data_IF_969578042189
#
_entry.id   IF_969578042189
#
_cell.length_a   1.000
_cell.length_b   1.000
_cell.length_c   1.000
_cell.angle_alpha   90.00
_cell.angle_beta   90.00
_cell.angle_gamma   90.00
#
_symmetry.space_group_name_H-M   'P 1'
#
loop_
_entity.id
_entity.type
_entity.pdbx_description
1 polymer ?
#
# COMPACT_ATOMS: atom_id res chain seq x y z
N UNK A 1 27.79 -19.01 1.41
CA UNK A 1 26.51 -18.39 0.49
C UNK A 1 27.53 -17.42 -0.24
N UNK A 2 27.79 -17.42 -1.66
CA UNK A 2 28.53 -16.30 -2.45
C UNK A 2 27.86 -15.61 -3.40
N UNK A 3 28.17 -14.79 -3.28
CA UNK A 3 27.57 -13.47 -4.01
C UNK A 3 28.89 -13.18 -5.83
N UNK A 4 28.22 -13.18 -6.72
CA UNK A 4 28.83 -12.98 -8.11
C UNK A 4 28.47 -11.82 -8.36
N UNK A 5 29.07 -10.90 -8.22
CA UNK A 5 29.36 -9.23 -8.57
C UNK A 5 29.19 -8.73 -9.82
N UNK A 6 28.38 -8.56 -11.59
CA UNK A 6 28.28 -8.07 -12.02
C UNK A 6 28.53 -6.52 -11.87
N UNK A 7 29.40 -5.98 -12.37
CA UNK A 7 29.69 -4.22 -12.16
C UNK A 7 30.73 -3.87 -12.84
N UNK A 8 30.70 -2.70 -13.92
CA UNK A 8 31.75 -1.65 -14.06
C UNK A 8 32.66 -1.36 -12.77
N UNK A 9 32.13 -1.00 -11.86
CA UNK A 9 32.81 -0.68 -10.89
C UNK A 9 33.26 -1.74 -9.36
N UNK A 10 33.68 -2.47 -9.59
CA UNK A 10 34.40 -3.43 -8.30
C UNK A 10 34.55 -2.66 -7.43
N UNK A 11 35.43 -1.21 -7.30
CA UNK A 11 36.40 -1.04 -6.18
C UNK A 11 34.79 -0.01 -5.26
N UNK A 12 33.89 0.29 -5.85
CA UNK A 12 32.40 0.57 -5.23
C UNK A 12 32.45 -0.28 -3.87
N UNK A 13 32.24 -1.40 -4.04
CA UNK A 13 32.20 -2.45 -2.96
C UNK A 13 33.43 -2.73 -1.69
N UNK A 14 34.42 -2.45 -2.02
CA UNK A 14 35.57 -2.30 -1.34
C UNK A 14 35.20 -1.99 0.03
N UNK A 15 34.78 -0.72 1.11
CA UNK A 15 34.63 -0.49 2.11
C UNK A 15 33.40 -1.20 2.70
N UNK A 16 32.32 -0.86 1.96
CA UNK A 16 31.24 -1.75 2.80
C UNK A 16 31.54 -3.13 2.79
N UNK A 17 32.15 -3.99 2.17
CA UNK A 17 32.40 -5.46 2.12
C UNK A 17 33.64 -5.31 2.88
N UNK A 18 33.94 -4.82 3.22
CA UNK A 18 35.64 -4.68 4.47
C UNK A 18 35.26 -4.60 6.25
N UNK A 19 34.03 -3.82 6.40
CA UNK A 19 33.58 -3.50 7.52
C UNK A 19 32.73 -4.40 8.44
N UNK A 20 32.91 -4.35 9.75
CA UNK A 20 31.90 -4.48 10.49
C UNK A 20 31.61 -6.04 10.39
N UNK A 21 30.46 -6.68 10.43
CA UNK A 21 29.71 -8.12 11.00
C UNK A 21 30.21 -8.38 9.51
N UNK A 22 30.56 -7.90 8.12
CA UNK A 22 30.57 -8.16 6.50
C UNK A 22 31.95 -9.01 6.62
N UNK A 23 32.79 -7.74 6.92
CA UNK A 23 34.52 -8.37 7.33
C UNK A 23 34.50 -10.01 7.67
N UNK A 24 33.81 -9.97 9.36
CA UNK A 24 33.85 -11.02 9.96
C UNK A 24 33.29 -12.22 9.45
N UNK A 25 31.98 -12.16 8.69
CA UNK A 25 31.47 -13.09 7.99
C UNK A 25 32.51 -13.40 6.78
N UNK A 26 33.31 -12.55 5.88
CA UNK A 26 34.41 -13.04 5.13
C UNK A 26 35.43 -14.12 5.35
N UNK A 27 36.10 -13.29 6.80
CA UNK A 27 37.46 -13.94 6.86
C UNK A 27 36.87 -15.29 7.85
N UNK A 28 35.30 -15.84 8.29
CA UNK A 28 35.05 -17.19 9.09
C UNK A 28 34.72 -17.48 7.65
N UNK A 29 34.16 -17.33 6.09
CA UNK A 29 34.25 -17.86 4.93
C UNK A 29 32.58 -18.16 4.83
N UNK A 30 31.44 -17.51 5.84
CA UNK A 30 30.19 -17.13 5.87
C UNK A 30 29.68 -16.92 4.59
N UNK A 31 30.34 -15.92 4.07
CA UNK A 31 30.24 -15.23 2.86
C UNK A 31 31.38 -15.03 1.81
N UNK A 32 31.16 -15.29 0.60
CA UNK A 32 32.33 -15.27 -0.16
C UNK A 32 31.86 -13.94 -1.63
N UNK A 33 32.99 -13.32 -2.01
CA UNK A 33 32.43 -12.75 -3.22
C UNK A 33 33.57 -12.14 -4.12
N UNK A 34 32.75 -12.47 -5.68
CA UNK A 34 33.80 -12.53 -7.16
C UNK A 34 32.64 -11.52 -7.56
N UNK A 35 33.91 -10.72 -8.38
CA UNK A 35 33.55 -9.43 -8.97
C UNK A 35 33.64 -9.73 -10.96
N UNK A 36 33.00 -9.28 -11.50
CA UNK A 36 33.20 -9.43 -12.85
C UNK A 36 32.95 -8.24 -13.82
N UNK A 37 33.81 -8.07 -14.36
CA UNK A 37 33.50 -6.58 -14.97
C UNK A 37 33.22 -6.85 -16.89
N UNK A 38 32.02 -6.29 -17.22
CA UNK A 38 31.99 -6.55 -18.75
C UNK A 38 32.88 -6.37 -19.36
N UNK A 39 33.70 -4.80 -19.36
CA UNK A 39 34.17 -4.05 -19.97
C UNK A 39 35.48 -5.62 -20.53
N UNK A 40 35.87 -6.60 -19.37
CA UNK A 40 37.07 -7.60 -20.15
C UNK A 40 36.02 -8.69 -21.02
N UNK A 41 34.73 -8.43 -21.34
CA UNK A 41 34.44 -9.52 -22.33
C UNK A 41 33.98 -8.33 -23.55
N UNK A 42 34.53 -7.12 -23.54
CA UNK A 42 34.35 -6.30 -24.91
C UNK A 42 35.26 -6.42 -26.03
N UNK A 43 34.86 -6.88 -27.05
CA UNK A 43 35.91 -6.99 -28.21
C UNK A 43 36.44 -5.45 -28.91
N UNK A 44 36.03 -4.73 -28.59
CA UNK A 44 36.19 -3.79 -29.42
C UNK A 44 37.91 -2.86 -28.51
N UNK A 45 38.76 -1.96 -29.27
CA UNK A 45 39.92 -1.30 -28.93
C UNK A 45 39.68 -0.49 -27.42
N UNK A 46 38.13 -0.11 -27.19
CA UNK A 46 37.80 0.85 -26.20
C UNK A 46 37.32 0.36 -24.91
N UNK A 47 36.80 -1.14 -25.25
CA UNK A 47 36.36 -1.60 -23.97
C UNK A 47 34.86 -1.07 -23.83
N UNK A 48 34.07 -1.23 -25.13
CA UNK A 48 33.22 -0.33 -25.06
C UNK A 48 31.72 -1.58 -24.19
N UNK A 49 31.13 -0.74 -23.53
CA UNK A 49 29.90 -1.49 -22.76
C UNK A 49 28.80 -0.78 -23.09
N UNK A 50 28.55 0.27 -23.34
CA UNK A 50 27.24 0.78 -23.93
C UNK A 50 27.27 1.75 -25.15
N UNK A 51 25.97 1.77 -25.37
CA UNK A 51 25.73 1.85 -27.18
C UNK A 51 24.30 2.73 -26.56
N UNK A 52 24.21 3.54 -27.67
CA UNK A 52 22.51 4.69 -27.90
C UNK A 52 21.67 3.22 -27.99
N UNK A 53 20.79 3.80 -27.58
CA UNK A 53 19.51 3.27 -27.70
C UNK A 53 18.79 3.32 -29.44
N UNK A 54 18.08 2.09 -30.11
CA UNK A 54 17.36 2.27 -31.05
C UNK A 54 16.23 3.42 -30.71
N UNK A 55 15.60 3.83 -31.81
CA UNK A 55 14.89 4.51 -31.81
C UNK A 55 15.10 5.97 -31.28
N UNK A 56 16.35 6.47 -30.96
CA UNK A 56 16.67 7.03 -30.06
C UNK A 56 16.53 7.73 -28.73
N UNK A 57 16.76 8.49 -28.51
CA UNK A 57 16.66 9.27 -26.56
C UNK A 57 18.24 9.83 -26.43
N UNK A 58 17.45 10.37 -24.75
CA UNK A 58 19.24 10.70 -24.05
C UNK A 58 19.36 9.60 -23.63
N UNK A 59 20.45 9.03 -23.34
CA UNK A 59 21.28 8.63 -22.47
C UNK A 59 21.92 7.62 -23.39
N UNK A 60 22.62 6.48 -22.52
CA UNK A 60 22.92 4.84 -23.48
C UNK A 60 22.26 4.17 -22.41
N UNK A 61 22.56 2.56 -23.06
CA UNK A 61 21.99 1.82 -22.60
C UNK A 61 22.93 0.15 -22.83
N UNK A 62 23.44 -0.22 -21.87
CA UNK A 62 24.29 -1.51 -21.56
C UNK A 62 24.25 -2.29 -22.85
N UNK A 63 25.37 -2.65 -23.40
CA UNK A 63 25.36 -3.08 -24.89
C UNK A 63 25.26 -4.98 -24.16
N UNK A 64 24.42 -5.92 -25.30
CA UNK A 64 24.49 -7.07 -24.71
C UNK A 64 25.08 -7.95 -24.92
N UNK A 65 26.06 -8.36 -25.68
CA UNK A 65 27.18 -9.18 -26.31
C UNK A 65 28.22 -9.16 -24.72
N UNK A 66 28.88 -7.99 -24.47
CA UNK A 66 29.99 -8.22 -23.22
C UNK A 66 29.34 -8.46 -22.30
N UNK A 67 27.54 -8.02 -21.62
CA UNK A 67 26.76 -9.01 -20.58
C UNK A 67 26.77 -10.45 -20.39
N UNK A 68 25.63 -10.62 -21.85
CA UNK A 68 25.72 -11.71 -22.17
C UNK A 68 27.33 -13.06 -21.71
N UNK A 69 28.19 -12.65 -22.33
CA UNK A 69 29.46 -13.47 -22.28
C UNK A 69 29.70 -13.69 -20.95
N UNK A 70 30.13 -12.51 -20.34
CA UNK A 70 30.77 -12.11 -18.53
C UNK A 70 29.45 -13.47 -18.24
N UNK A 71 27.82 -13.14 -18.14
CA UNK A 71 27.03 -13.77 -17.38
C UNK A 71 26.97 -15.60 -17.74
N UNK A 72 27.13 -15.85 -18.78
CA UNK A 72 27.40 -17.53 -19.67
C UNK A 72 29.20 -17.88 -19.03
N UNK A 73 29.66 -17.18 -18.38
CA UNK A 73 31.07 -18.08 -17.75
C UNK A 73 30.99 -17.65 -16.16
N UNK A 74 29.89 -16.81 -15.47
CA UNK A 74 29.52 -16.86 -14.23
C UNK A 74 28.49 -18.12 -13.85
N UNK A 75 27.86 -18.22 -15.22
CA UNK A 75 26.68 -19.35 -15.04
C UNK A 75 26.83 -20.44 -14.66
N UNK A 76 26.25 -20.84 -12.81
CA UNK A 76 26.35 -21.99 -12.06
C UNK A 76 27.26 -23.24 -12.75
N UNK A 77 28.24 -22.99 -13.10
CA UNK A 77 29.19 -24.07 -13.39
C UNK A 77 29.33 -25.22 -12.15
N UNK A 78 28.58 -26.65 -12.15
CA UNK A 78 28.68 -27.89 -11.33
C UNK A 78 26.96 -27.94 -10.74
N UNK A 79 26.07 -27.76 -11.12
CA UNK A 79 24.86 -28.07 -10.15
C UNK A 79 24.81 -27.40 -9.00
N UNK A 80 25.46 -26.22 -8.78
CA UNK A 80 25.23 -25.80 -8.00
C UNK A 80 23.63 -24.86 -7.64
N UNK A 81 22.70 -24.76 -6.82
CA UNK A 81 21.53 -24.00 -7.10
C UNK A 81 21.63 -22.82 -6.86
N UNK A 82 21.26 -21.26 -7.74
CA UNK A 82 22.08 -20.07 -8.05
C UNK A 82 20.91 -19.47 -8.62
N UNK A 83 20.73 -18.16 -8.24
CA UNK A 83 19.87 -17.16 -9.00
C UNK A 83 20.54 -16.54 -9.40
N UNK A 84 20.27 -15.51 -10.73
CA UNK A 84 20.78 -14.36 -11.64
C UNK A 84 19.74 -13.01 -11.59
N UNK A 85 20.28 -12.32 -10.80
CA UNK A 85 19.64 -11.10 -10.43
C UNK A 85 19.93 -9.54 -11.51
N UNK A 86 19.22 -9.12 -12.08
CA UNK A 86 19.51 -7.59 -12.89
C UNK A 86 19.00 -6.47 -11.60
N UNK A 87 19.52 -5.92 -11.40
CA UNK A 87 18.76 -5.06 -10.19
C UNK A 87 18.30 -3.33 -11.16
N UNK A 88 16.73 -3.65 -11.24
CA UNK A 88 16.10 -2.37 -12.26
C UNK A 88 14.84 -1.82 -11.81
N UNK A 89 14.61 -0.90 -11.73
CA UNK A 89 13.44 0.01 -10.96
C UNK A 89 12.18 -0.86 -11.57
N UNK A 90 11.88 -1.54 -13.01
CA UNK A 90 11.17 -2.44 -13.62
C UNK A 90 11.04 -3.66 -13.26
N UNK A 91 11.66 -4.10 -12.35
CA UNK A 91 11.62 -5.41 -11.18
C UNK A 91 10.59 -5.86 -10.13
N UNK A 92 10.41 -6.67 -10.11
CA UNK A 92 9.80 -7.28 -8.74
C UNK A 92 10.55 -6.85 -7.40
N UNK A 93 9.38 -6.31 -6.44
CA UNK A 93 10.33 -5.14 -5.45
C UNK A 93 10.91 -6.29 -4.30
N UNK A 94 11.84 -6.07 -3.79
CA UNK A 94 12.51 -6.81 -3.18
C UNK A 94 12.48 -6.64 -1.95
N UNK A 95 11.64 -7.59 -0.89
CA UNK A 95 10.70 -7.62 0.33
C UNK A 95 11.62 -8.96 1.09
N UNK A 96 11.54 -8.63 2.27
CA UNK A 96 12.19 -9.94 3.71
C UNK A 96 11.99 -10.96 3.49
N UNK A 97 10.52 -11.46 2.72
CA UNK A 97 10.34 -12.93 2.29
C UNK A 97 11.10 -13.46 1.00
N UNK A 98 11.29 -12.51 0.12
CA UNK A 98 12.27 -12.37 -1.18
C UNK A 98 13.58 -12.63 -0.30
N UNK A 99 14.47 -11.73 0.57
CA UNK A 99 15.56 -11.79 1.01
C UNK A 99 15.90 -13.19 1.58
N UNK A 100 15.00 -13.83 2.39
CA UNK A 100 14.62 -15.54 3.08
C UNK A 100 14.85 -16.66 1.89
N UNK A 101 13.82 -15.82 1.14
CA UNK A 101 13.90 -17.05 -0.34
C UNK A 101 15.19 -17.09 -0.90
N UNK A 102 15.92 -15.97 -1.38
CA UNK A 102 17.31 -15.77 -1.61
C UNK A 102 18.41 -16.16 -0.94
N UNK A 103 18.83 -16.23 0.45
CA UNK A 103 18.90 -16.59 1.83
C UNK A 103 18.85 -18.34 1.84
N UNK A 104 18.48 -18.92 0.88
CA UNK A 104 18.26 -21.22 0.79
C UNK A 104 18.97 -20.82 -0.45
N UNK A 105 19.92 -19.77 -1.54
CA UNK A 105 20.60 -20.26 -2.58
C UNK A 105 21.99 -20.41 -1.71
N UNK A 106 22.81 -21.46 -2.82
CA UNK A 106 23.84 -21.19 -2.38
C UNK A 106 24.78 -20.51 -3.33
N UNK A 107 24.22 -19.52 -4.19
CA UNK A 107 25.28 -18.84 -4.99
C UNK A 107 23.63 -17.69 -5.67
N UNK A 108 24.36 -16.24 -5.26
CA UNK A 108 23.68 -15.00 -5.57
C UNK A 108 24.37 -14.28 -7.45
N UNK A 109 24.29 -14.15 -8.48
CA UNK A 109 24.94 -13.45 -9.05
C UNK A 109 23.93 -12.12 -9.18
N UNK A 110 24.37 -10.62 -8.64
CA UNK A 110 23.85 -9.65 -8.93
C UNK A 110 24.28 -8.55 -10.36
N UNK A 111 23.59 -8.49 -10.95
CA UNK A 111 24.07 -7.71 -12.14
C UNK A 111 23.84 -6.29 -11.71
N UNK A 112 24.69 -5.44 -11.69
CA UNK A 112 24.17 -3.50 -11.61
C UNK A 112 24.30 -2.76 -12.91
N UNK A 113 22.72 -2.58 -12.93
CA UNK A 113 22.38 -1.76 -14.09
C UNK A 113 23.48 -0.37 -14.05
N UNK A 114 23.39 -0.08 -15.18
CA UNK A 114 24.24 1.44 -15.61
C UNK A 114 23.52 2.18 -16.59
N UNK A 115 23.65 3.65 -16.73
CA UNK A 115 22.98 4.48 -17.87
C UNK A 115 21.47 4.08 -17.57
N UNK A 116 20.89 4.01 -19.08
CA UNK A 116 19.42 4.03 -19.05
C UNK A 116 19.22 2.66 -18.62
N UNK A 117 19.54 1.28 -18.41
CA UNK A 117 19.68 -0.37 -17.92
C UNK A 117 20.12 -0.94 -18.97
N UNK A 118 19.21 -1.73 -19.06
CA UNK A 118 19.34 -3.12 -19.71
C UNK A 118 19.14 -2.92 -21.92
N UNK A 119 19.64 -4.14 -22.42
CA UNK A 119 18.95 -4.47 -23.62
C UNK A 119 18.10 -5.46 -23.35
N UNK A 120 16.76 -5.09 -23.63
CA UNK A 120 15.83 -6.06 -23.04
C UNK A 120 15.73 -7.74 -23.57
N UNK A 121 16.32 -8.11 -24.40
CA UNK A 121 16.81 -9.18 -24.72
C UNK A 121 17.91 -10.34 -23.57
N UNK A 122 18.16 -9.18 -23.18
CA UNK A 122 18.76 -10.06 -21.64
C UNK A 122 18.21 -11.40 -21.28
N UNK A 123 16.95 -10.58 -20.64
CA UNK A 123 15.38 -11.44 -19.72
C UNK A 123 15.27 -12.42 -21.30
N UNK A 124 14.74 -11.98 -22.45
CA UNK A 124 15.17 -13.59 -23.20
C UNK A 124 16.15 -14.62 -23.28
N UNK A 125 16.99 -14.25 -23.60
CA UNK A 125 18.08 -14.80 -23.66
C UNK A 125 19.09 -15.73 -22.27
N UNK A 126 18.92 -15.47 -21.16
CA UNK A 126 19.09 -15.71 -20.08
C UNK A 126 17.85 -15.72 -18.82
N UNK A 127 17.88 -16.59 -17.97
CA UNK A 127 16.86 -16.50 -17.01
C UNK A 127 17.67 -15.42 -15.87
N UNK A 128 17.51 -14.21 -16.16
CA UNK A 128 17.53 -13.17 -15.03
C UNK A 128 16.45 -12.83 -15.02
N UNK A 129 16.68 -13.00 -13.64
CA UNK A 129 15.17 -11.87 -12.96
C UNK A 129 15.13 -10.49 -12.47
N UNK A 130 14.50 -9.87 -12.78
CA UNK A 130 14.83 -8.30 -12.58
C UNK A 130 14.08 -7.88 -11.51
N UNK A 131 14.83 -7.10 -10.22
CA UNK A 131 14.68 -6.87 -8.65
C UNK A 131 14.60 -5.31 -8.42
N UNK A 132 13.78 -4.81 -8.06
CA UNK A 132 13.73 -3.42 -7.31
C UNK A 132 13.78 -3.32 -6.17
N UNK A 133 14.72 -2.55 -5.57
CA UNK A 133 14.94 -2.66 -4.21
C UNK A 133 14.26 -1.57 -3.73
N UNK A 134 13.49 -0.53 -3.88
CA UNK A 134 12.85 0.46 -3.56
C UNK A 134 11.99 1.28 -4.96
N UNK A 135 11.18 2.35 -4.61
CA UNK A 135 10.39 3.22 -5.50
C UNK A 135 11.32 4.39 -5.79
N UNK A 136 12.89 4.29 -5.77
CA UNK A 136 13.66 5.27 -6.21
C UNK A 136 14.66 5.03 -7.68
N UNK A 137 15.00 6.23 -8.24
CA UNK A 137 15.86 5.82 -9.51
C UNK A 137 17.20 5.89 -8.82
N UNK A 138 18.07 5.29 -8.53
CA UNK A 138 19.53 5.00 -8.18
C UNK A 138 20.37 5.22 -9.74
N UNK A 139 21.69 6.13 -9.44
CA UNK A 139 22.64 6.01 -10.42
C UNK A 139 23.38 4.81 -10.90
N UNK A 140 23.06 3.62 -10.34
CA UNK A 140 23.93 2.18 -10.53
C UNK A 140 23.33 1.17 -9.77
N UNK A 141 23.40 0.12 -10.22
CA UNK A 141 22.78 -0.95 -9.04
C UNK A 141 23.60 -1.38 -8.19
N UNK A 142 24.73 -0.92 -7.92
CA UNK A 142 26.05 -1.16 -7.10
C UNK A 142 25.14 -1.35 -5.66
N UNK A 143 24.17 0.23 -5.18
CA UNK A 143 23.57 0.39 -4.07
C UNK A 143 22.58 -1.11 -3.88
N UNK A 144 21.73 -0.95 -4.70
CA UNK A 144 20.78 -1.79 -4.84
C UNK A 144 21.48 -3.26 -4.32
N UNK A 145 22.67 -3.82 -5.13
CA UNK A 145 23.44 -5.06 -5.07
C UNK A 145 23.66 -4.78 -3.29
N UNK A 146 24.11 -4.00 -2.98
CA UNK A 146 24.36 -3.80 -1.61
C UNK A 146 23.44 -4.07 -0.40
N UNK A 147 22.05 -3.47 -0.45
CA UNK A 147 21.13 -3.71 -0.18
C UNK A 147 20.66 -4.89 -0.19
N UNK A 148 20.45 -6.13 -0.99
CA UNK A 148 20.71 -7.16 -1.36
C UNK A 148 21.26 -8.61 -0.70
N UNK A 149 22.91 -7.92 -0.88
CA UNK A 149 23.35 -8.70 0.52
C UNK A 149 23.54 -8.47 1.78
N UNK A 150 23.25 -7.15 2.37
CA UNK A 150 23.06 -7.49 3.53
C UNK A 150 21.79 -8.05 4.15
N UNK A 151 21.00 -7.52 3.32
CA UNK A 151 19.27 -8.50 3.42
C UNK A 151 19.68 -10.07 3.94
N UNK A 152 20.05 -10.59 3.03
CA UNK A 152 20.70 -11.69 2.55
C UNK A 152 21.65 -12.52 3.28
N UNK A 153 22.78 -11.63 3.46
CA UNK A 153 23.93 -12.26 4.13
C UNK A 153 23.55 -12.94 5.71
N UNK A 154 22.93 -11.53 6.25
CA UNK A 154 22.38 -11.91 7.96
C UNK A 154 21.58 -12.91 8.11
N UNK A 155 20.76 -13.52 7.14
CA UNK A 155 19.97 -14.48 7.00
C UNK A 155 20.87 -15.69 7.19
N UNK A 156 22.20 -15.78 6.96
CA UNK A 156 22.76 -17.09 6.98
C UNK A 156 23.49 -17.34 8.33
N UNK A 157 23.49 -18.33 8.72
CA UNK A 157 24.09 -18.94 10.14
C UNK A 157 25.16 -18.45 10.65
N UNK A 158 25.38 -18.13 11.35
CA UNK A 158 26.78 -17.65 12.10
C UNK A 158 26.98 -16.39 11.66
N UNK A 159 26.12 -15.66 11.02
CA UNK A 159 26.40 -14.44 10.62
C UNK A 159 26.05 -13.38 11.84
N UNK A 160 25.30 -13.14 12.39
CA UNK A 160 24.63 -12.86 13.31
C UNK A 160 24.58 -13.12 15.01
N UNK A 161 25.70 -12.78 15.82
CA UNK A 161 25.77 -13.47 16.68
C UNK A 161 25.29 -14.35 17.73
N UNK A 162 24.11 -14.07 17.49
CA UNK A 162 22.65 -14.86 18.24
C UNK A 162 22.01 -15.25 17.39
N UNK A 163 21.57 -16.53 17.02
CA UNK A 163 20.14 -16.51 15.76
C UNK A 163 18.84 -16.20 16.16
N UNK A 164 18.32 -15.92 17.16
CA UNK A 164 17.02 -15.26 17.52
C UNK A 164 16.97 -14.44 17.59
N UNK A 165 18.06 -12.97 17.20
CA UNK A 165 17.83 -11.85 17.03
C UNK A 165 16.94 -11.57 15.52
N UNK A 166 16.74 -12.43 14.49
CA UNK A 166 16.12 -12.25 13.51
C UNK A 166 14.44 -12.49 13.75
N UNK A 167 13.62 -12.92 14.68
CA UNK A 167 12.57 -13.72 15.11
C UNK A 167 11.49 -12.37 15.20
N UNK A 168 12.11 -11.66 15.83
CA UNK A 168 11.30 -10.09 16.28
C UNK A 168 11.71 -9.06 15.78
N UNK A 169 12.71 -8.99 14.39
CA UNK A 169 12.65 -7.85 13.70
C UNK A 169 11.59 -7.52 12.81
N UNK A 170 11.42 -5.65 12.20
CA UNK A 170 10.60 -5.41 11.08
C UNK A 170 9.74 -6.65 10.34
N UNK A 171 9.12 -6.86 9.39
CA UNK A 171 8.48 -7.77 8.34
C UNK A 171 8.74 -9.61 8.73
N UNK A 172 9.25 -10.11 10.03
CA UNK A 172 9.50 -11.22 10.23
C UNK A 172 7.92 -12.15 10.41
N UNK A 173 7.13 -11.19 10.97
CA UNK A 173 5.80 -11.91 11.38
C UNK A 173 4.47 -10.80 10.70
N UNK A 174 5.38 -10.23 9.52
CA UNK A 174 4.13 -9.12 8.72
C UNK A 174 4.23 -7.97 9.68
N UNK A 175 4.63 -7.67 10.36
CA UNK A 175 4.62 -6.43 11.47
C UNK A 175 6.06 -5.71 11.61
N UNK A 176 5.95 -4.52 11.83
CA UNK A 176 7.15 -3.30 12.43
C UNK A 176 7.41 -3.57 13.49
N UNK A 177 8.55 -3.96 13.74
CA UNK A 177 9.10 -3.69 15.34
C UNK A 177 8.72 -3.60 16.39
N UNK A 178 8.26 -3.24 17.53
CA UNK A 178 8.01 -2.16 18.79
C UNK A 178 9.29 -1.57 18.86
N UNK A 179 9.01 -0.29 19.72
CA UNK A 179 10.00 -0.12 19.69
C UNK A 179 10.42 -0.34 20.78
N UNK A 180 12.45 0.54 20.58
CA UNK A 180 13.67 0.10 21.89
C UNK A 180 13.65 0.99 22.05
N UNK A 181 14.44 0.91 23.94
CA UNK A 181 14.42 1.87 24.87
C UNK A 181 15.83 1.32 25.49
N UNK A 182 16.95 2.34 25.86
CA UNK A 182 18.20 1.78 26.29
C UNK A 182 18.25 2.95 27.52
N UNK A 183 19.12 3.17 28.27
CA UNK A 183 19.72 3.92 29.47
C UNK A 183 20.31 5.53 28.53
N UNK A 184 19.86 5.98 29.80
CA UNK A 184 19.22 6.45 30.96
C UNK A 184 18.00 5.46 30.95
N UNK A 185 16.99 5.39 32.08
CA UNK A 185 15.84 4.98 32.43
C UNK A 185 14.98 6.58 32.13
N UNK A 186 15.28 7.62 32.47
CA UNK A 186 14.96 9.24 32.33
C UNK A 186 15.61 10.30 31.56
N UNK A 187 15.22 10.75 30.29
CA UNK A 187 16.26 11.54 29.62
C UNK A 187 15.42 12.69 29.63
N UNK A 188 15.26 13.42 29.98
CA UNK A 188 14.64 15.35 29.66
C UNK A 188 13.47 15.47 29.76
N UNK A 189 12.97 14.67 31.03
CA UNK A 189 11.31 14.09 31.41
C UNK A 189 10.96 13.09 30.90
N UNK A 190 11.23 12.59 29.82
CA UNK A 190 10.65 11.14 29.42
C UNK A 190 11.47 10.43 29.94
N UNK A 191 10.56 9.27 30.11
CA UNK A 191 10.16 7.67 30.78
C UNK A 191 10.20 6.55 30.19
N UNK A 192 11.34 5.50 30.03
CA UNK A 192 10.92 4.36 29.73
C UNK A 192 9.65 4.07 30.00
N UNK A 193 8.75 3.41 29.59
CA UNK A 193 7.37 2.06 29.86
C UNK A 193 8.18 1.29 31.09
N UNK A 194 7.52 1.76 32.30
CA UNK A 194 7.47 0.85 33.29
C UNK A 194 7.00 -0.58 33.26
N UNK A 195 6.43 -0.98 32.53
CA UNK A 195 6.30 -2.19 31.56
C UNK A 195 7.76 -3.13 31.33
N UNK A 196 8.27 -2.55 30.85
CA UNK A 196 10.19 -2.78 30.65
C UNK A 196 10.91 -3.37 31.62
N UNK A 197 10.94 -2.05 32.92
CA UNK A 197 11.54 -2.31 33.41
C UNK A 197 11.09 -3.44 34.90
N UNK A 198 9.98 -3.69 34.74
CA UNK A 198 9.30 -4.71 35.75
C UNK A 198 9.51 -6.47 35.67
N UNK A 199 10.72 -6.49 34.53
CA UNK A 199 11.27 -8.33 34.54
C UNK A 199 9.85 -9.41 33.92
N UNK A 200 8.57 -8.73 33.97
CA UNK A 200 7.46 -9.86 33.75
C UNK A 200 7.73 -9.34 32.24
N UNK A 201 8.50 -10.96 31.31
CA UNK A 201 8.60 -11.32 30.44
C UNK A 201 7.13 -11.40 29.58
N UNK A 202 6.25 -11.78 30.44
CA UNK A 202 4.89 -11.94 29.69
C UNK A 202 4.34 -10.95 29.68
N UNK A 203 4.28 -9.93 30.63
CA UNK A 203 3.90 -8.36 30.05
C UNK A 203 4.47 -7.69 29.05
N UNK A 204 5.99 -7.89 29.07
CA UNK A 204 7.21 -7.51 28.21
C UNK A 204 6.26 -7.77 26.62
N UNK A 205 6.27 -9.04 26.70
CA UNK A 205 5.71 -9.72 24.92
C UNK A 205 4.58 -9.13 24.77
N UNK A 206 3.63 -9.20 25.27
CA UNK A 206 2.26 -8.42 25.35
C UNK A 206 2.21 -6.88 24.80
N UNK A 207 3.25 -6.38 25.37
CA UNK A 207 3.23 -5.03 25.38
C UNK A 207 4.02 -4.24 24.17
N UNK A 208 5.39 -5.38 23.79
CA UNK A 208 5.83 -5.31 22.67
C UNK A 208 5.11 -5.41 21.32
N UNK A 209 4.11 -6.70 21.25
CA UNK A 209 3.58 -7.41 20.43
C UNK A 209 1.84 -5.95 20.53
N UNK A 210 1.52 -5.26 21.38
CA UNK A 210 0.71 -4.10 20.98
C UNK A 210 1.06 -3.03 20.28
N UNK A 211 2.94 -2.59 20.70
CA UNK A 211 3.71 -1.98 19.98
C UNK A 211 3.44 -1.79 18.79
N UNK A 212 3.85 -3.02 18.49
CA UNK A 212 4.54 -3.11 16.71
C UNK A 212 2.71 -3.11 16.01
N UNK A 213 1.96 -3.53 16.47
CA UNK A 213 0.10 -3.60 15.89
C UNK A 213 0.49 -1.97 15.56
N UNK A 214 0.36 -0.89 16.84
CA UNK A 214 0.07 0.10 16.94
C UNK A 214 1.46 1.04 15.92
N UNK A 215 2.45 1.00 15.77
CA UNK A 215 3.43 1.14 15.07
C UNK A 215 3.31 0.70 13.44
N UNK A 216 3.24 -0.42 13.04
CA UNK A 216 2.74 -0.62 11.97
C UNK A 216 1.44 -0.22 11.30
N UNK A 217 0.05 0.23 12.33
CA UNK A 217 -0.92 1.07 11.89
C UNK A 217 -0.66 2.09 11.58
N UNK A 218 0.42 2.54 12.54
CA UNK A 218 0.64 4.58 11.93
C UNK A 218 1.89 4.39 10.97
N UNK A 219 2.81 3.64 10.55
CA UNK A 219 3.83 4.03 9.76
C UNK A 219 3.81 2.83 8.38
N UNK A 220 3.36 1.94 8.25
CA UNK A 220 3.14 0.80 7.28
C UNK A 220 1.52 0.01 7.28
N UNK A 221 0.28 1.12 7.21
CA UNK A 221 -0.69 0.47 7.62
C UNK A 221 -0.95 -0.87 6.69
N UNK A 222 -0.13 -0.70 5.45
CA UNK A 222 -0.40 -1.74 4.14
C UNK A 222 0.22 -3.03 4.18
N UNK A 223 0.79 -3.46 5.98
CA UNK A 223 1.23 -4.67 6.44
C UNK A 223 0.42 -5.31 6.52
N UNK A 224 -0.77 -4.71 7.30
CA UNK A 224 -1.74 -4.89 8.13
C UNK A 224 -2.51 -6.20 6.82
N UNK A 225 -2.56 -5.56 5.80
CA UNK A 225 -3.07 -6.46 4.86
C UNK A 225 -2.57 -7.84 4.81
N UNK A 226 -1.61 -8.10 5.61
CA UNK A 226 -0.94 -9.89 5.43
C UNK A 226 -0.70 -10.44 6.39
N UNK A 227 -0.38 -9.40 7.78
CA UNK A 227 -0.33 -9.82 9.01
C UNK A 227 -1.19 -10.46 9.35
N UNK A 228 -0.85 -11.72 10.59
CA UNK A 228 -1.64 -12.84 11.13
C UNK A 228 -1.87 -12.06 12.71
N UNK A 229 -3.38 -11.06 12.43
CA UNK A 229 -3.74 -10.35 13.45
C UNK A 229 -4.89 -11.57 14.31
N UNK A 230 -4.29 -11.27 16.12
CA UNK A 230 -5.21 -11.86 16.58
C UNK A 230 -6.19 -11.49 17.07
N UNK A 231 -7.56 -11.72 18.21
CA UNK A 231 -8.63 -11.06 18.20
C UNK A 231 -7.48 -9.77 19.48
N UNK A 232 -6.73 -10.20 19.91
CA UNK A 232 -6.69 -9.27 20.85
C UNK A 232 -5.85 -7.72 20.20
N UNK A 233 -5.15 -7.88 18.88
CA UNK A 233 -4.53 -7.18 18.18
C UNK A 233 -5.32 -6.34 17.45
N UNK A 234 -6.84 -6.80 17.05
CA UNK A 234 -7.87 -6.08 16.24
C UNK A 234 -8.53 -5.21 17.29
N UNK A 235 -8.55 -5.82 19.38
CA UNK A 235 -9.19 -4.83 19.97
C UNK A 235 -8.31 -3.70 20.25
N UNK A 236 -7.13 -4.26 20.30
CA UNK A 236 -6.12 -2.65 20.22
C UNK A 236 -5.77 -1.75 19.22
N UNK A 237 -6.55 -2.39 17.83
CA UNK A 237 -6.78 -1.19 16.19
C UNK A 237 -8.06 -0.27 16.74
N UNK A 238 -9.02 -1.29 17.43
CA UNK A 238 -10.32 -0.58 17.81
C UNK A 238 -10.29 0.74 18.58
N UNK A 239 -9.54 0.01 19.50
CA UNK A 239 -9.44 0.86 20.80
C UNK A 239 -8.57 2.03 20.86
N UNK A 240 -7.64 2.15 19.74
CA UNK A 240 -6.62 3.50 19.01
C UNK A 240 -7.43 4.40 18.90
N UNK A 241 -7.89 5.63 19.01
CA UNK A 241 -9.05 6.48 18.39
C UNK A 241 -8.30 7.36 17.01
N UNK A 242 -6.86 7.41 17.26
CA UNK A 242 -6.69 7.85 16.01
C UNK A 242 -6.52 6.70 14.48
N UNK A 243 -6.19 5.34 15.04
CA UNK A 243 -6.72 4.07 13.93
C UNK A 243 -8.07 3.87 13.82
N UNK A 244 -8.86 4.54 13.90
CA UNK A 244 -10.56 4.86 13.41
C UNK A 244 -10.68 4.91 12.18
N UNK A 245 -10.16 5.06 10.97
CA UNK A 245 -10.58 5.87 10.14
C UNK A 245 -12.30 5.87 9.66
N UNK A 246 -12.78 4.86 9.92
CA UNK A 246 -14.33 5.29 9.57
C UNK A 246 -14.59 5.95 10.30
N UNK A 247 -14.46 6.59 11.62
CA UNK A 247 -15.29 7.65 12.49
C UNK A 247 -15.09 8.77 11.61
N UNK A 248 -14.15 9.04 10.94
CA UNK A 248 -13.49 10.34 9.64
C UNK A 248 -14.48 10.14 8.27
N UNK A 249 -14.78 9.09 8.53
CA UNK A 249 -15.77 8.47 6.67
C UNK A 249 -17.13 9.01 6.69
N UNK A 250 -17.56 9.60 6.10
CA UNK A 250 -19.31 10.02 5.89
C UNK A 250 -19.77 9.30 4.77
N UNK A 251 -20.60 8.74 4.28
CA UNK A 251 -20.90 8.68 2.86
C UNK A 251 -22.24 9.22 2.65
N UNK A 252 -22.39 9.99 1.64
CA UNK A 252 -23.79 10.88 0.83
C UNK A 252 -24.23 9.90 -0.01
N UNK A 253 -25.59 9.21 -0.24
CA UNK A 253 -26.23 8.80 -1.48
C UNK A 253 -27.00 9.82 -1.63
N UNK A 254 -26.32 10.00 -3.29
CA UNK A 254 -27.26 11.10 -4.12
C UNK A 254 -28.24 10.69 -4.86
N UNK A 255 -29.08 11.16 -4.90
CA UNK A 255 -30.64 10.84 -5.14
C UNK A 255 -30.65 11.96 -6.48
N UNK A 256 -30.22 13.29 -5.95
CA UNK A 256 -30.16 14.72 -6.96
C UNK A 256 -28.90 15.38 -6.47
N UNK A 257 -27.78 16.28 -7.06
CA UNK A 257 -28.38 15.75 -8.76
C UNK A 257 -27.31 14.38 -9.42
N UNK A 258 -27.82 13.77 -9.84
CA UNK A 258 -27.55 12.52 -10.37
C UNK A 258 -28.14 12.46 -12.50
N UNK A 259 -27.21 12.14 -12.73
CA UNK A 259 -27.49 11.51 -14.44
C UNK A 259 -28.67 10.89 -14.75
N UNK A 260 -29.38 11.26 -15.78
CA UNK A 260 -30.38 10.20 -15.78
C UNK A 260 -30.61 9.46 -17.20
N UNK A 261 -30.99 8.65 -17.76
CA UNK A 261 -30.74 7.89 -18.93
C UNK A 261 -30.33 8.84 -20.03
N UNK A 262 -31.24 9.57 -19.96
CA UNK A 262 -31.24 10.95 -21.13
C UNK A 262 -30.36 11.51 -21.39
N UNK A 263 -29.13 11.40 -20.32
CA UNK A 263 -27.84 12.08 -19.60
C UNK A 263 -27.97 13.75 -19.34
N UNK A 264 -29.23 13.92 -19.05
CA UNK A 264 -29.40 15.45 -18.31
C UNK A 264 -29.50 15.20 -16.77
N UNK A 265 -29.36 15.85 -16.21
CA UNK A 265 -29.39 16.21 -14.62
C UNK A 265 -30.73 16.23 -14.54
N UNK A 266 -30.80 15.24 -13.27
CA UNK A 266 -32.17 15.42 -12.20
C UNK A 266 -31.73 14.44 -11.05
N UNK A 267 -33.64 14.24 -10.82
CA UNK A 267 -33.46 13.38 -9.70
C UNK A 267 -33.95 11.80 -9.88
N UNK A 268 -33.39 11.17 -8.54
CA UNK A 268 -34.01 9.60 -8.83
C UNK A 268 -35.02 9.23 -7.41
N UNK A 269 -35.76 8.71 -7.40
CA UNK A 269 -36.48 8.13 -6.21
C UNK A 269 -35.47 7.09 -5.18
N UNK A 270 -36.30 7.08 -4.05
CA UNK A 270 -35.49 6.48 -3.14
C UNK A 270 -35.43 4.87 -3.21
N UNK A 271 -34.72 3.82 -2.81
CA UNK A 271 -35.14 2.75 -2.22
C UNK A 271 -34.80 2.03 -1.71
N UNK A 272 -35.55 1.55 -0.82
CA UNK A 272 -35.52 1.17 0.28
C UNK A 272 -34.22 -0.13 0.99
N UNK A 273 -34.20 -0.87 -0.26
CA UNK A 273 -32.93 -1.60 -0.08
C UNK A 273 -31.71 -1.13 -0.45
N UNK A 274 -31.28 -0.25 -1.15
CA UNK A 274 -30.31 1.13 -0.94
C UNK A 274 -29.33 1.69 0.20
N UNK A 275 -31.02 1.85 1.10
CA UNK A 275 -30.58 2.66 2.08
C UNK A 275 -30.19 1.64 3.73
N UNK A 276 -30.99 0.67 3.72
CA UNK A 276 -30.33 -0.71 4.20
C UNK A 276 -29.30 -0.92 4.16
N UNK A 277 -28.83 -1.89 2.97
CA UNK A 277 -27.81 -2.22 2.66
C UNK A 277 -26.57 -1.43 3.31
N UNK A 278 -26.33 -0.25 2.45
CA UNK A 278 -25.31 0.46 2.81
C UNK A 278 -25.41 1.16 4.08
N UNK A 279 -26.81 1.76 4.91
CA UNK A 279 -26.58 1.36 6.51
C UNK A 279 -25.92 0.87 7.17
N UNK A 280 -26.21 -0.43 6.90
CA UNK A 280 -25.51 -2.21 7.28
C UNK A 280 -24.14 -1.93 6.93
N UNK A 281 -23.33 -2.02 5.78
CA UNK A 281 -22.24 -1.71 5.58
C UNK A 281 -21.57 -0.90 6.16
N UNK A 282 -21.57 0.73 6.48
CA UNK A 282 -21.71 1.98 7.40
C UNK A 282 -21.54 1.36 8.69
N UNK A 283 -22.30 0.61 9.24
CA UNK A 283 -21.69 0.24 10.36
C UNK A 283 -20.92 -0.67 10.83
N UNK A 284 -20.92 -1.79 9.90
CA UNK A 284 -19.88 -3.08 10.09
C UNK A 284 -18.77 -2.23 9.82
N UNK A 285 -17.84 -1.12 9.04
CA UNK A 285 -17.09 -0.70 8.72
C UNK A 285 -16.93 1.19 9.92
N UNK A 286 -17.96 0.64 10.49
CA UNK A 286 -17.67 1.90 11.33
C UNK A 286 -17.72 3.36 11.72
N UNK A 287 -18.46 3.50 10.35
CA UNK A 287 -18.34 4.93 9.51
C UNK A 287 -19.23 5.33 10.50
N UNK A 288 -19.29 7.33 10.43
CA UNK A 288 -20.03 8.27 11.58
C UNK A 288 -20.77 8.35 11.17
N UNK A 289 -21.35 8.31 9.52
CA UNK A 289 -22.86 9.10 9.03
C UNK A 289 -23.19 8.53 7.31
N UNK A 290 -24.36 8.21 7.18
CA UNK A 290 -24.50 8.29 6.60
C UNK A 290 -25.74 9.25 5.79
N UNK A 291 -25.55 10.09 4.53
CA UNK A 291 -26.50 11.18 4.14
C UNK A 291 -27.15 10.33 3.04
N UNK A 292 -28.76 10.85 3.26
CA UNK A 292 -29.50 10.33 2.13
C UNK A 292 -29.74 11.53 1.42
N UNK A 293 -29.45 12.16 -0.02
CA UNK A 293 -29.48 13.13 -0.28
C UNK A 293 -30.62 13.81 -1.47
N UNK A 294 -31.70 14.56 -1.41
CA UNK A 294 -32.71 14.45 -2.07
C UNK A 294 -34.06 15.55 -1.77
N UNK A 295 -34.06 16.41 -3.00
CA UNK A 295 -34.70 17.71 -2.85
C UNK A 295 -36.32 17.41 -3.08
N UNK A 296 -36.82 16.04 -3.11
CA UNK A 296 -38.41 15.87 -2.87
C UNK A 296 -38.74 15.43 -1.59
N UNK A 297 -39.26 16.36 -1.06
CA UNK A 297 -39.91 16.19 0.38
C UNK A 297 -41.16 14.98 0.45
N UNK A 298 -41.84 14.41 -0.41
CA UNK A 298 -42.48 13.17 -0.55
C UNK A 298 -41.67 11.93 0.24
N UNK A 299 -40.10 12.37 -0.83
CA UNK A 299 -39.28 11.09 -0.17
C UNK A 299 -38.43 11.22 0.25
N UNK A 300 -38.18 12.37 1.30
CA UNK A 300 -37.55 12.66 2.57
C UNK A 300 -38.72 12.08 4.11
N UNK A 301 -40.03 12.46 3.81
CA UNK A 301 -41.05 12.25 4.52
C UNK A 301 -41.55 10.52 4.56
N UNK A 302 -40.82 9.67 3.51
CA UNK A 302 -41.05 8.23 3.03
C UNK A 302 -40.13 7.78 4.23
N UNK A 303 -38.46 8.15 3.54
CA UNK A 303 -37.54 8.04 4.37
C UNK A 303 -37.43 8.13 6.11
N UNK A 304 -38.11 9.36 6.59
CA UNK A 304 -38.00 9.44 7.69
C UNK A 304 -39.82 8.50 8.47
N UNK A 305 -40.00 8.09 7.81
CA UNK A 305 -41.32 7.40 8.43
C UNK A 305 -40.59 5.60 8.57
N UNK A 306 -39.94 5.32 7.57
CA UNK A 306 -38.87 4.36 7.30
C UNK A 306 -37.90 4.46 8.57
N UNK A 307 -37.49 5.38 8.61
CA UNK A 307 -36.34 5.66 10.17
C UNK A 307 -36.97 5.24 11.30
N UNK A 308 -38.12 5.83 11.87
CA UNK A 308 -39.11 5.74 12.58
C UNK A 308 -39.75 4.43 13.16
N UNK A 309 -39.89 3.79 12.32
CA UNK A 309 -40.34 2.37 12.22
C UNK A 309 -39.33 1.35 12.85
N UNK A 310 -38.15 1.88 12.59
CA UNK A 310 -36.86 0.67 12.99
C UNK A 310 -36.04 1.50 13.73
N UNK A 311 -36.28 2.81 13.97
CA UNK A 311 -35.42 2.83 15.48
C UNK A 311 -35.86 3.55 16.30
N UNK A 312 -37.50 3.49 16.58
CA UNK A 312 -38.79 3.94 17.94
C UNK A 312 -39.61 2.96 17.79
N UNK A 313 -40.04 2.72 16.48
CA UNK A 313 -41.28 1.63 16.57
C UNK A 313 -40.87 0.28 16.54
N UNK A 314 -41.72 -0.33 15.69
CA UNK A 314 -41.81 -2.45 16.19
C UNK A 314 -40.75 -2.92 15.85
N UNK A 315 -39.68 -2.08 14.89
CA UNK A 315 -38.69 -2.68 13.79
C UNK A 315 -37.39 -2.74 14.83
N UNK A 316 -37.24 -1.80 15.82
CA UNK A 316 -36.34 -1.96 16.83
C UNK A 316 -36.44 -3.46 17.80
N UNK A 317 -37.30 -3.75 18.26
CA UNK A 317 -37.73 -4.85 18.60
C UNK A 317 -37.59 -6.66 18.04
N UNK A 318 -37.42 -6.33 16.45
CA UNK A 318 -37.55 -7.09 15.46
C UNK A 318 -36.02 -7.53 15.86
N UNK A 319 -35.41 -6.38 15.11
CA UNK A 319 -33.97 -6.37 14.65
C UNK A 319 -32.77 -5.87 15.00
N UNK A 320 -32.54 -5.35 16.27
CA UNK A 320 -32.18 -4.35 16.54
C UNK A 320 -30.72 -3.79 15.86
N UNK A 321 -29.92 -5.03 15.19
CA UNK A 321 -28.77 -4.67 14.33
C UNK A 321 -29.37 -3.85 13.74
N UNK A 322 -30.10 -4.06 12.50
CA UNK A 322 -30.90 -3.26 11.87
C UNK A 322 -31.26 -1.80 12.05
N UNK A 323 -31.95 -2.05 13.37
CA UNK A 323 -32.32 -0.69 14.16
C UNK A 323 -30.69 0.08 14.28
N UNK A 324 -29.76 -0.41 14.79
CA UNK A 324 -28.22 0.52 14.98
C UNK A 324 -27.96 1.16 14.01
N UNK A 325 -27.55 0.07 12.93
CA UNK A 325 -27.41 0.37 11.16
C UNK A 325 -28.15 1.82 11.28
N UNK A 326 -29.54 1.43 10.63
CA UNK A 326 -30.04 2.91 10.33
C UNK A 326 -29.79 3.98 11.24
N UNK A 327 -29.74 4.40 12.64
CA UNK A 327 -29.37 5.53 12.99
C UNK A 327 -28.17 6.38 12.57
N UNK A 328 -27.27 5.50 11.80
CA UNK A 328 -26.40 6.29 10.72
C UNK A 328 -27.13 7.01 9.52
N UNK A 329 -28.59 6.78 9.48
CA UNK A 329 -29.00 7.70 8.04
C UNK A 329 -29.58 8.75 8.65
N UNK A 330 -29.08 10.17 7.96
CA UNK A 330 -29.72 11.51 7.93
C UNK A 330 -30.03 11.95 6.53
N UNK A 331 -31.19 12.38 6.68
CA UNK A 331 -31.87 13.01 4.98
C UNK A 331 -31.59 14.16 5.23
N UNK A 332 -31.27 14.58 3.91
CA UNK A 332 -31.05 16.29 3.48
C UNK A 332 -31.33 16.48 2.26
N UNK A 333 -31.54 17.21 2.05
CA UNK A 333 -32.22 17.94 1.01
C UNK A 333 -31.41 18.64 -0.28
N UNK A 334 -30.21 18.55 -0.06
CA UNK A 334 -29.12 19.36 -1.29
C UNK A 334 -27.96 18.99 -0.51
N UNK A 335 -26.67 18.40 -1.65
CA UNK A 335 -25.57 18.36 -1.02
C UNK A 335 -24.74 18.93 -0.19
N UNK A 336 -25.13 20.40 -0.53
CA UNK A 336 -24.77 21.84 0.32
C UNK A 336 -24.91 21.01 1.66
N UNK A 337 -26.49 20.91 1.96
CA UNK A 337 -27.17 20.83 2.93
C UNK A 337 -26.23 19.81 4.26
N UNK A 338 -25.72 18.38 3.44
CA UNK A 338 -25.65 17.75 3.90
C UNK A 338 -23.91 18.17 4.46
N UNK A 339 -23.06 18.54 3.38
CA UNK A 339 -21.79 19.44 3.96
C UNK A 339 -21.83 20.47 4.89
N UNK A 340 -23.19 21.35 5.15
CA UNK A 340 -22.73 22.27 6.34
C UNK A 340 -23.13 21.62 7.61
N UNK A 341 -23.83 20.64 7.55
CA UNK A 341 -24.38 19.58 8.68
C UNK A 341 -23.16 18.84 9.47
N UNK A 342 -22.61 18.52 8.18
CA UNK A 342 -20.93 17.82 8.54
C UNK A 342 -19.99 18.49 9.18
N UNK A 343 -19.75 20.31 8.29
CA UNK A 343 -18.73 21.00 8.90
C UNK A 343 -19.44 21.80 10.26
N UNK A 344 -20.50 21.57 10.15
CA UNK A 344 -21.01 21.79 12.52
C UNK A 344 -20.64 20.64 13.20
N UNK A 345 -20.90 19.74 12.70
CA UNK A 345 -20.61 17.96 13.58
C UNK A 345 -19.34 17.89 14.32
N UNK A 346 -18.57 17.96 12.99
CA UNK A 346 -16.90 18.20 13.26
C UNK A 346 -16.40 19.20 13.44
N UNK A 347 -16.33 20.58 12.94
CA UNK A 347 -15.58 22.15 13.19
C UNK A 347 -14.93 22.44 11.96
N UNK A 348 -14.40 21.24 11.10
CA UNK A 348 -13.99 21.12 9.91
C UNK A 348 -15.29 21.14 8.39
N UNK A 349 -14.71 21.60 7.28
CA UNK A 349 -15.26 20.95 6.07
C UNK A 349 -14.92 19.94 5.66
N UNK A 350 -15.46 18.86 5.22
CA UNK A 350 -15.19 17.64 4.99
C UNK A 350 -14.85 17.75 3.22
N UNK A 351 -13.81 16.83 3.29
CA UNK A 351 -12.92 16.47 1.82
C UNK A 351 -13.53 15.64 1.09
N UNK A 352 -14.25 16.70 0.27
CA UNK A 352 -15.28 15.59 -0.88
C UNK A 352 -14.35 14.61 -1.95
N UNK A 353 -15.47 13.29 -2.18
CA UNK A 353 -14.54 12.48 -2.94
C UNK A 353 -15.38 12.29 -3.69
N UNK A 354 -15.80 12.36 -4.54
CA UNK A 354 -16.57 11.59 -5.95
C UNK A 354 -16.26 10.22 -6.00
N UNK A 355 -17.23 9.54 -6.67
CA UNK A 355 -17.52 8.23 -7.27
C UNK A 355 -17.63 8.23 -8.64
N UNK A 356 -17.34 7.70 -9.51
CA UNK A 356 -17.78 7.21 -10.97
C UNK A 356 -17.32 6.14 -10.99
N UNK A 357 -18.37 5.26 -12.06
CA UNK A 357 -18.15 3.93 -12.87
C UNK A 357 -17.41 4.19 -14.77
N UNK A 358 -17.10 5.59 -14.49
CA UNK A 358 -16.38 5.81 -15.59
C UNK A 358 -15.05 6.62 -15.51
N UNK A 359 -14.24 6.84 -15.90
CA UNK A 359 -13.26 7.97 -16.25
C UNK A 359 -14.33 9.36 -16.33
N UNK A 360 -13.62 10.29 -15.22
CA UNK A 360 -14.01 11.60 -15.77
C UNK A 360 -12.66 12.34 -16.30
N UNK A 361 -13.19 12.57 -17.40
CA UNK A 361 -12.56 13.43 -18.34
C UNK A 361 -12.88 15.41 -18.58
N UNK A 362 -12.04 16.20 -18.88
CA UNK A 362 -12.12 17.13 -18.35
C UNK A 362 -12.97 17.37 -20.25
N UNK A 363 -12.95 18.53 -20.02
CA UNK A 363 -13.45 19.29 -21.40
C UNK A 363 -12.78 18.73 -22.71
N UNK A 364 -11.13 18.99 -22.84
CA UNK A 364 -10.45 18.52 -24.05
C UNK A 364 -10.06 17.28 -23.68
N UNK A 365 -11.31 16.34 -23.34
CA UNK A 365 -11.06 14.46 -23.46
C UNK A 365 -9.80 13.41 -22.98
N UNK A 366 -9.15 14.50 -21.67
CA UNK A 366 -8.51 14.08 -20.98
C UNK A 366 -8.91 13.83 -19.32
N UNK A 367 -8.61 12.85 -19.02
CA UNK A 367 -8.55 12.66 -17.40
C UNK A 367 -8.20 13.48 -16.55
N UNK A 368 -9.67 14.09 -16.17
CA UNK A 368 -9.63 15.37 -14.84
C UNK A 368 -8.48 14.55 -13.92
N UNK A 369 -7.65 15.56 -13.37
CA UNK A 369 -6.83 15.29 -12.43
C UNK A 369 -7.37 16.76 -11.39
N UNK A 370 -7.44 15.80 -9.90
CA UNK A 370 -6.66 14.73 -9.35
C UNK A 370 -7.51 13.54 -9.50
N UNK A 371 -6.75 12.45 -10.28
CA UNK A 371 -7.34 11.35 -9.67
C UNK A 371 -6.39 11.00 -7.77
N UNK A 372 -7.44 10.21 -7.36
CA UNK A 372 -6.74 10.12 -6.35
C UNK A 372 -7.00 8.91 -5.97
N UNK A 373 -6.00 8.34 -5.23
CA UNK A 373 -5.98 6.68 -4.81
C UNK A 373 -6.64 6.55 -3.71
N UNK A 374 -6.79 5.53 -3.16
CA UNK A 374 -7.30 4.90 -1.68
C UNK A 374 -6.61 5.46 -0.94
N UNK A 375 -5.55 5.20 -0.87
CA UNK A 375 -4.28 5.44 -0.04
C UNK A 375 -4.40 7.05 -0.01
N UNK A 376 -4.40 7.82 -0.32
CA UNK A 376 -4.61 9.52 -0.47
C UNK A 376 -5.94 9.82 0.36
N UNK A 377 -6.91 9.02 0.27
CA UNK A 377 -7.82 9.16 0.94
C UNK A 377 -7.88 8.47 2.12
N UNK A 378 -7.34 7.53 2.44
CA UNK A 378 -6.97 7.22 3.81
C UNK A 378 -6.11 8.05 4.80
N UNK A 379 -5.29 8.99 3.67
CA UNK A 379 -4.03 9.67 4.45
C UNK A 379 -5.54 10.75 5.43
N UNK A 380 -6.23 11.06 4.05
CA UNK A 380 -6.98 12.15 4.64
C UNK A 380 -7.85 12.09 6.02
N UNK A 381 -8.16 10.85 6.10
CA UNK A 381 -9.23 9.95 7.20
C UNK A 381 -8.23 10.57 8.80
N UNK A 382 -6.99 10.41 8.29
CA UNK A 382 -6.00 10.84 9.82
C UNK A 382 -6.25 12.43 10.38
N UNK A 383 -6.30 13.23 9.56
CA UNK A 383 -6.73 14.68 9.99
C UNK A 383 -7.96 15.25 9.35
N UNK A 384 -8.92 14.90 8.98
CA UNK A 384 -10.28 15.41 8.86
C UNK A 384 -11.21 14.66 8.23
N UNK A 385 -12.46 14.92 8.22
CA UNK A 385 -13.90 14.56 8.16
C UNK A 385 -13.10 14.25 6.28
N UNK A 386 -14.30 12.91 6.00
CA UNK A 386 -14.35 12.91 4.27
C UNK A 386 -15.21 12.12 4.00
N UNK A 387 -16.20 13.11 2.77
CA UNK A 387 -17.53 12.66 2.60
C UNK A 387 -17.18 11.97 1.19
N UNK A 388 -17.65 10.66 1.46
CA UNK A 388 -17.76 9.86 -0.10
C UNK A 388 -19.01 9.64 -0.67
N UNK A 389 -19.25 10.24 -1.85
CA UNK A 389 -20.26 10.57 -2.72
C UNK A 389 -20.48 9.07 -3.44
N UNK A 390 -21.73 8.69 -3.34
CA UNK A 390 -22.37 7.41 -4.06
C UNK A 390 -23.57 8.48 -5.04
N UNK A 391 -23.78 8.11 -6.33
CA UNK A 391 -24.80 8.43 -7.47
C UNK A 391 -25.10 7.30 -7.55
N UNK A 392 -26.71 7.51 -7.28
CA UNK A 392 -27.71 6.92 -8.32
C UNK A 392 -28.13 6.84 -9.48
N UNK A 393 -29.29 6.02 -9.91
CA UNK A 393 -29.53 6.37 -11.65
C UNK A 393 -27.97 6.12 -12.61
N UNK A 394 -27.78 6.97 -13.70
CA UNK A 394 -26.23 6.35 -14.18
C UNK A 394 -25.20 7.37 -13.40
N UNK A 395 -25.30 7.76 -12.25
CA UNK A 395 -23.88 8.07 -11.53
C UNK A 395 -24.29 9.55 -11.09
N UNK A 396 -23.01 10.19 -10.82
CA UNK A 396 -23.50 11.51 -9.74
C UNK A 396 -23.05 12.25 -11.25
N UNK A 397 -23.93 13.59 -11.16
CA UNK A 397 -24.15 14.93 -12.11
C UNK A 397 -22.56 15.08 -12.62
N UNK A 398 -22.23 15.61 -13.55
CA UNK A 398 -21.23 15.80 -14.10
C UNK A 398 -20.31 17.53 -12.98
N UNK A 399 -21.96 18.08 -13.17
CA UNK A 399 -21.21 19.54 -12.17
C UNK A 399 -21.37 19.37 -11.15
N UNK A 400 -21.39 18.13 -9.74
CA UNK A 400 -20.92 17.80 -8.23
C UNK A 400 -19.48 17.06 -8.72
N UNK A 401 -19.62 16.23 -9.61
CA UNK A 401 -17.90 15.64 -9.83
C UNK A 401 -16.71 16.88 -9.75
N UNK A 402 -17.40 18.64 -10.68
CA UNK A 402 -16.53 19.37 -10.51
C UNK A 402 -16.29 20.10 -9.66
N UNK A 403 -16.98 19.72 -8.48
CA UNK A 403 -17.10 20.92 -7.59
C UNK A 403 -16.39 19.36 -6.29
N UNK A 404 -15.67 18.12 -6.78
CA UNK A 404 -15.43 17.34 -5.48
C UNK A 404 -14.14 18.04 -5.37
N UNK A 405 -13.10 17.64 -4.16
CA UNK A 405 -11.60 17.81 -4.07
C UNK A 405 -11.16 16.96 -4.70
N UNK A 406 -11.74 15.56 -4.74
CA UNK A 406 -11.25 14.42 -5.17
C UNK A 406 -12.10 13.17 -6.32
N UNK A 407 -11.54 13.02 -7.19
CA UNK A 407 -12.70 11.72 -7.51
C UNK A 407 -11.59 10.33 -7.34
N UNK A 408 -12.11 9.55 -6.90
CA UNK A 408 -11.70 7.50 -6.85
C UNK A 408 -11.71 7.72 -8.57
N UNK A 409 -10.59 6.20 -9.00
CA UNK A 409 -10.98 6.03 -10.32
C UNK A 409 -11.60 4.29 -10.10
N UNK A 410 -12.65 4.28 -11.48
CA UNK A 410 -13.81 3.67 -11.23
C UNK A 410 -12.75 2.03 -11.15
N UNK A 411 -13.91 1.08 -10.17
CA UNK A 411 -13.89 0.25 -9.81
C UNK A 411 -13.84 -0.91 -10.41
N UNK A 412 -13.57 -0.75 -11.85
CA UNK A 412 -13.46 -2.03 -12.91
C UNK A 412 -11.94 -2.46 -13.02
N UNK A 413 -11.91 -3.70 -13.63
CA UNK A 413 -10.89 -4.42 -13.82
C UNK A 413 -10.39 -4.27 -14.81
N UNK A 414 -10.29 -5.26 -16.05
CA UNK A 414 -9.97 -5.56 -17.21
C UNK A 414 -10.92 -4.97 -18.62
N UNK A 415 -12.17 -4.99 -18.28
CA UNK A 415 -13.20 -5.21 -19.52
C UNK A 415 -13.82 -3.93 -19.05
N UNK A 416 -14.51 -3.45 -20.28
CA UNK A 416 -15.55 -2.17 -20.71
C UNK A 416 -16.67 -1.99 -19.38
N UNK A 417 -17.41 -3.11 -19.36
CA UNK A 417 -18.89 -3.57 -18.26
C UNK A 417 -18.27 -3.16 -17.24
N UNK A 418 -18.89 -1.78 -16.48
CA UNK A 418 -18.73 -1.31 -15.33
C UNK A 418 -20.32 -0.69 -15.08
N UNK A 419 -21.10 -2.52 -14.44
CA UNK A 419 -22.63 -1.64 -13.77
C UNK A 419 -22.74 -2.30 -12.59
N UNK A 420 -22.25 -1.93 -11.61
CA UNK A 420 -22.55 -1.92 -10.09
C UNK A 420 -23.98 -1.27 -9.45
N UNK A 421 -24.41 -2.52 -9.01
CA UNK A 421 -25.32 -1.70 -7.99
C UNK A 421 -24.90 -0.50 -7.27
N UNK A 422 -25.55 0.41 -6.54
CA UNK A 422 -24.53 1.27 -5.63
C UNK A 422 -24.70 1.22 -4.27
N UNK A 423 -25.41 0.16 -3.96
CA UNK A 423 -25.05 -0.68 -2.97
C UNK A 423 -23.83 -1.93 -2.81
N UNK A 424 -23.53 -2.18 -3.91
CA UNK A 424 -22.34 -3.21 -3.72
C UNK A 424 -21.18 -1.98 -4.26
N UNK A 425 -21.10 -1.00 -5.34
CA UNK A 425 -20.17 -0.44 -5.40
C UNK A 425 -19.68 0.70 -3.88
N UNK A 426 -20.80 0.54 -3.32
CA UNK A 426 -20.56 1.11 -1.60
C UNK A 426 -19.89 0.21 -0.97
N UNK A 427 -19.98 -1.03 -0.71
CA UNK A 427 -19.37 -2.63 -0.39
C UNK A 427 -17.87 -2.46 -0.59
N UNK A 428 -17.69 -2.53 -2.01
CA UNK A 428 -16.38 -2.59 -2.37
C UNK A 428 -15.66 -1.41 -2.01
N UNK A 429 -15.74 -0.27 -2.37
CA UNK A 429 -15.58 1.04 -1.50
C UNK A 429 -15.06 1.03 -0.26
N UNK A 430 -16.16 0.96 0.68
CA UNK A 430 -15.60 1.13 2.30
C UNK A 430 -14.69 -0.14 2.58
N UNK A 431 -14.88 -1.65 1.83
CA UNK A 431 -14.08 -2.39 2.24
C UNK A 431 -12.70 -2.15 1.65
N UNK A 432 -12.38 -1.17 0.42
CA UNK A 432 -10.73 -0.99 0.24
C UNK A 432 -10.37 0.26 0.84
N UNK A 433 -11.16 0.91 1.38
CA UNK A 433 -10.43 2.23 2.08
C UNK A 433 -10.72 1.80 3.65
N UNK A 434 -11.73 1.03 4.37
CA UNK A 434 -11.69 0.77 5.80
C UNK A 434 -11.27 -0.75 6.24
N UNK A 435 -11.54 -1.93 5.32
CA UNK A 435 -11.60 -3.01 5.61
C UNK A 435 -10.35 -3.67 5.87
N UNK A 436 -10.17 -4.40 6.76
CA UNK A 436 -9.37 -5.69 7.72
C UNK A 436 -9.06 -5.97 6.77
N UNK A 437 -7.10 -5.31 6.39
CA UNK A 437 -6.39 -6.36 5.69
C UNK A 437 -5.88 -7.05 6.88
N UNK A 438 -6.47 -8.20 6.37
CA UNK A 438 -5.36 -8.83 7.07
C UNK A 438 -5.54 -10.85 6.61
#
# INVERSE_FOLDING_TARGET
MRYNLVTLFPEWFDSPLSSGLMEKAREAGIVEFSFANPRDKSTDRHHSVDDRPYGGGPGMVLMLDPLVRTLRELAPCNGRKGRLIALTPAGRPFTQDFARELAEEEEITLVCGRYEGFDARLFDLLPVEPVCVGEAVLNGGEAAALAVIEATARLQPGFMGKDESGDEESFSNGLLEYPQYTRPDEFEGLRVPEVLEGGNHALIAAWRREQSVLATAKHRPDLLDHAVLTHHDREVLRAAPRFRPGKNLHVALLHHPVRLKDRKTGTTSLTNLDIHDIARISRTYGISGFFVVTPLEDQRRLLATLLSHWTEGPGLSFNPDRAEALRLVRPEESLESAIATLTTDRGLPPFVVGTSAQPVLDKKHRERRPATTFDDVRRRLADRPVLLLLGTGHGIAPEVLEQCDAILPPLRWMDEYNHLPVRAAAAILLDRLLGDRG
#
